data_IF_046911081101
#
_entry.id   IF_046911081101
#
_cell.length_a   1.000
_cell.length_b   1.000
_cell.length_c   1.000
_cell.angle_alpha   90.00
_cell.angle_beta   90.00
_cell.angle_gamma   90.00
#
_symmetry.space_group_name_H-M   'P 1'
#
loop_
_entity.id
_entity.type
_entity.pdbx_description
1 polymer ?
#
# COMPACT_ATOMS: atom_id res chain seq x y z
N UNK A 1 9.89 26.04 -17.43
CA UNK A 1 9.91 25.58 -16.07
C UNK A 1 9.98 23.80 -16.16
N UNK A 2 10.65 23.24 -15.03
CA UNK A 2 10.45 22.13 -14.91
C UNK A 2 9.42 21.40 -13.99
N UNK A 3 8.79 21.29 -14.97
CA UNK A 3 7.21 20.47 -13.91
C UNK A 3 7.41 19.40 -12.94
N UNK A 4 6.73 20.02 -11.46
CA UNK A 4 6.61 18.67 -10.52
C UNK A 4 5.67 17.37 -11.08
N UNK A 5 5.91 16.45 -10.20
CA UNK A 5 5.54 15.39 -9.85
C UNK A 5 5.38 14.89 -8.76
N UNK A 6 3.92 14.39 -8.82
CA UNK A 6 3.37 13.83 -7.43
C UNK A 6 2.91 12.44 -8.06
N UNK A 7 3.27 11.50 -7.41
CA UNK A 7 3.43 10.36 -7.38
C UNK A 7 2.47 9.27 -6.18
N UNK A 8 1.36 9.15 -6.30
CA UNK A 8 0.56 9.01 -4.86
C UNK A 8 0.28 6.88 -5.44
N UNK A 9 0.88 6.15 -4.69
CA UNK A 9 0.73 5.24 -4.53
C UNK A 9 0.64 4.40 -3.63
N UNK A 10 -0.72 3.79 -3.79
CA UNK A 10 -1.71 3.00 -2.93
C UNK A 10 -0.96 0.86 -2.84
N UNK A 11 -1.08 0.36 -1.75
CA UNK A 11 -0.85 -0.65 -2.12
C UNK A 11 -2.31 -1.84 -2.32
N UNK A 12 -2.27 -2.86 -2.47
CA UNK A 12 -3.29 -4.16 -2.45
C UNK A 12 -4.74 -3.43 -3.41
N UNK A 13 -4.85 -2.21 -4.02
CA UNK A 13 -6.06 -1.48 -4.23
C UNK A 13 -6.40 -2.38 -5.40
N UNK A 14 -7.77 -3.22 -5.42
CA UNK A 14 -8.49 -3.47 -6.66
C UNK A 14 -8.60 -2.43 -7.69
N UNK A 15 -8.55 -2.24 -9.00
CA UNK A 15 -8.88 -1.57 -10.02
C UNK A 15 -10.40 -1.16 -10.34
N UNK A 16 -11.39 -2.51 -9.68
CA UNK A 16 -12.86 -2.31 -9.86
C UNK A 16 -13.52 -1.30 -8.49
N UNK A 17 -12.89 -1.19 -7.49
CA UNK A 17 -13.11 -1.02 -6.62
C UNK A 17 -12.99 0.59 -6.76
N UNK A 18 -13.77 1.47 -7.24
CA UNK A 18 -13.97 2.76 -7.74
C UNK A 18 -14.81 3.22 -8.40
N UNK A 19 -15.34 4.76 -8.03
CA UNK A 19 -16.91 5.17 -8.02
C UNK A 19 -16.59 5.26 -9.40
N UNK A 20 -15.89 5.93 -9.71
CA UNK A 20 -16.06 6.49 -12.00
C UNK A 20 -16.34 5.26 -12.21
N UNK A 21 -15.51 4.08 -12.07
CA UNK A 21 -15.92 2.54 -12.52
C UNK A 21 -17.10 2.08 -12.88
N UNK A 22 -18.04 2.65 -11.73
CA UNK A 22 -19.10 1.87 -11.78
C UNK A 22 -19.55 1.04 -10.45
N UNK A 23 -18.41 0.87 -9.79
CA UNK A 23 -18.64 0.46 -8.30
C UNK A 23 -19.58 1.08 -7.61
N UNK A 24 -20.81 0.10 -7.25
CA UNK A 24 -21.78 0.77 -7.01
C UNK A 24 -22.17 0.83 -5.39
N UNK A 25 -21.15 0.10 -4.68
CA UNK A 25 -21.41 0.67 -3.19
C UNK A 25 -20.18 1.36 -2.58
N UNK A 26 -18.64 0.92 -3.14
CA UNK A 26 -17.40 1.70 -2.71
C UNK A 26 -17.81 3.36 -3.33
N UNK A 27 -17.37 4.20 -2.33
CA UNK A 27 -17.69 5.57 -3.03
C UNK A 27 -16.08 5.94 -2.65
N UNK A 28 -16.03 6.54 -3.82
CA UNK A 28 -14.20 7.56 -4.12
C UNK A 28 -14.35 8.52 -4.62
N UNK A 29 -15.33 9.81 -4.01
CA UNK A 29 -15.84 11.15 -4.66
C UNK A 29 -14.47 11.96 -5.05
N UNK A 30 -13.65 11.63 -4.03
CA UNK A 30 -12.33 12.97 -4.29
C UNK A 30 -11.09 11.67 -5.83
N UNK A 31 -11.34 10.52 -5.81
CA UNK A 31 -10.89 10.26 -7.05
C UNK A 31 -11.93 10.79 -7.98
N UNK A 32 -13.20 10.59 -7.95
CA UNK A 32 -13.67 10.37 -8.58
C UNK A 32 -14.24 11.71 -9.41
N UNK A 33 -14.05 13.04 -8.60
CA UNK A 33 -13.48 14.41 -9.53
C UNK A 33 -12.02 14.47 -10.05
N UNK A 34 -11.11 13.89 -9.36
CA UNK A 34 -10.11 13.92 -10.31
C UNK A 34 -10.12 13.51 -11.31
N UNK A 35 -10.82 12.14 -11.55
CA UNK A 35 -11.02 11.80 -12.87
C UNK A 35 -11.51 12.34 -13.86
N UNK A 36 -12.16 13.13 -13.53
CA UNK A 36 -13.08 13.95 -14.16
C UNK A 36 -11.92 15.19 -15.42
N UNK A 37 -10.86 15.78 -14.57
CA UNK A 37 -9.87 16.42 -15.30
C UNK A 37 -8.28 15.81 -15.37
N UNK A 38 -8.27 14.52 -15.66
CA UNK A 38 -6.96 13.43 -15.79
C UNK A 38 -7.29 12.48 -16.85
N UNK A 39 -6.49 11.76 -17.25
CA UNK A 39 -6.09 10.84 -18.35
C UNK A 39 -6.23 9.82 -17.34
N UNK A 40 -7.20 8.68 -17.79
CA UNK A 40 -7.30 7.28 -17.11
C UNK A 40 -7.11 6.31 -18.13
N UNK A 41 -6.03 5.66 -18.05
CA UNK A 41 -5.67 4.10 -18.13
C UNK A 41 -6.66 3.16 -17.69
N UNK A 42 -7.68 2.58 -18.41
CA UNK A 42 -8.24 1.49 -18.53
C UNK A 42 -7.17 0.28 -18.00
N UNK A 43 -6.60 0.40 -19.20
CA UNK A 43 -5.49 -1.31 -19.35
C UNK A 43 -4.27 -0.61 -18.36
N UNK A 44 -3.86 -0.85 -17.07
CA UNK A 44 -2.74 -0.61 -16.89
C UNK A 44 -2.52 -1.89 -16.13
N UNK A 45 -1.42 -2.70 -16.26
CA UNK A 45 -0.97 -3.97 -15.69
C UNK A 45 0.14 -3.80 -14.74
N UNK A 46 0.12 -4.42 -13.15
CA UNK A 46 1.50 -4.56 -12.78
C UNK A 46 1.87 -5.32 -13.44
N UNK A 47 3.69 -5.57 -13.36
CA UNK A 47 4.43 -6.44 -13.64
C UNK A 47 4.30 -7.72 -12.95
N UNK A 48 3.89 -7.86 -11.85
CA UNK A 48 4.06 -8.48 -10.65
C UNK A 48 2.83 -8.23 -9.71
N UNK A 49 2.01 -9.47 -9.62
CA UNK A 49 0.97 -8.95 -8.23
C UNK A 49 1.51 -9.26 -7.06
N UNK A 50 2.51 -9.00 -6.44
CA UNK A 50 3.46 -9.23 -4.98
C UNK A 50 4.42 -7.41 -5.15
N UNK A 51 4.03 -7.24 -3.94
CA UNK A 51 4.55 -6.18 -3.16
C UNK A 51 6.31 -5.85 -3.57
N UNK A 52 7.07 -6.75 -3.11
CA UNK A 52 8.49 -6.48 -3.15
C UNK A 52 8.88 -5.91 -4.92
N UNK A 53 8.39 -7.24 -5.52
CA UNK A 53 8.70 -7.46 -6.93
C UNK A 53 8.16 -6.06 -7.34
N UNK A 54 6.82 -5.76 -7.82
CA UNK A 54 6.32 -4.60 -8.37
C UNK A 54 7.00 -3.11 -8.01
N UNK A 55 7.20 -3.06 -6.51
CA UNK A 55 7.85 -2.01 -6.03
C UNK A 55 9.37 -1.97 -6.73
N UNK A 56 10.19 -2.80 -6.89
CA UNK A 56 11.36 -2.81 -7.16
C UNK A 56 11.23 -2.53 -8.42
N UNK A 57 10.45 -3.32 -9.35
CA UNK A 57 9.95 -2.47 -10.95
C UNK A 57 9.91 -0.92 -11.33
N UNK A 58 8.47 -0.71 -10.56
CA UNK A 58 8.75 0.47 -10.48
C UNK A 58 9.15 1.59 -10.16
N UNK A 59 10.72 1.31 -9.13
CA UNK A 59 11.56 2.10 -9.05
C UNK A 59 12.67 1.84 -10.10
N UNK A 60 13.28 0.92 -10.30
CA UNK A 60 13.92 0.56 -11.17
C UNK A 60 13.82 0.49 -12.50
N UNK A 61 12.54 0.50 -13.15
CA UNK A 61 11.92 0.33 -14.17
C UNK A 61 12.50 -1.11 -15.13
N UNK A 62 13.02 -2.08 -13.90
CA UNK A 62 13.41 -3.61 -14.61
C UNK A 62 12.28 -4.59 -14.41
N UNK A 63 12.15 -5.12 -15.05
CA UNK A 63 11.55 -6.75 -14.64
C UNK A 63 11.82 -7.38 -13.34
N UNK A 64 11.17 -8.06 -13.23
CA UNK A 64 11.48 -8.66 -11.78
C UNK A 64 12.79 -9.92 -11.78
N UNK A 65 12.60 -10.49 -12.79
CA UNK A 65 13.93 -11.30 -13.53
C UNK A 65 15.18 -10.86 -13.87
N UNK A 66 15.15 -9.80 -14.40
CA UNK A 66 16.45 -8.71 -14.83
C UNK A 66 16.87 -7.90 -12.78
N UNK A 67 15.78 -7.45 -12.00
CA UNK A 67 16.31 -7.22 -10.80
C UNK A 67 17.02 -8.34 -9.64
N UNK A 68 16.32 -9.15 -9.85
CA UNK A 68 16.33 -10.44 -9.49
C UNK A 68 15.52 -10.70 -8.29
N UNK A 69 14.57 -9.79 -8.12
CA UNK A 69 13.78 -9.54 -6.56
C UNK A 69 12.07 -10.00 -7.28
N UNK A 70 12.16 -11.34 -7.06
CA UNK A 70 11.12 -12.34 -7.95
C UNK A 70 10.22 -11.97 -6.82
N UNK A 71 10.11 -12.54 -5.48
CA UNK A 71 9.45 -12.47 -3.73
C UNK A 71 9.68 -11.14 -3.14
N UNK A 72 8.64 -11.00 -2.17
CA UNK A 72 8.68 -10.27 -0.77
C UNK A 72 9.79 -10.60 -0.45
N UNK A 73 10.48 -9.36 0.27
CA UNK A 73 11.64 -8.99 0.95
C UNK A 73 11.17 -10.08 2.22
N UNK A 74 12.01 -10.75 3.03
CA UNK A 74 11.67 -11.29 4.44
C UNK A 74 10.95 -12.87 3.99
N UNK A 75 10.71 -13.23 2.69
CA UNK A 75 10.10 -14.61 2.55
C UNK A 75 11.06 -15.42 2.43
N UNK A 76 12.26 -15.09 1.80
CA UNK A 76 13.63 -15.90 1.09
C UNK A 76 13.08 -16.13 -0.38
N UNK A 77 13.97 -16.93 -0.88
CA UNK A 77 13.49 -17.69 -2.36
C UNK A 77 13.90 -16.68 -3.62
N UNK A 78 14.21 -15.41 -3.16
CA UNK A 78 14.45 -14.45 -4.33
C UNK A 78 15.99 -14.44 -4.67
N UNK A 79 16.58 -14.49 -6.17
CA UNK A 79 17.95 -13.85 -5.83
C UNK A 79 18.61 -12.66 -5.17
N UNK A 80 17.66 -11.83 -5.00
CA UNK A 80 17.72 -10.71 -4.72
C UNK A 80 16.70 -10.40 -3.79
N UNK A 81 16.85 -10.64 -2.50
CA UNK A 81 16.10 -10.19 -1.23
C UNK A 81 15.19 -8.86 -1.40
N UNK A 82 16.70 -7.66 -1.20
CA UNK A 82 16.56 -6.44 -1.27
C UNK A 82 16.52 -5.40 -2.69
N UNK A 83 16.46 -4.53 -2.58
CA UNK A 83 16.79 -3.07 -3.70
C UNK A 83 17.90 -2.94 -3.34
N UNK A 84 19.67 -3.35 -4.02
CA UNK A 84 20.63 -2.85 -3.49
C UNK A 84 20.85 -1.28 -3.47
N UNK A 85 21.96 -0.66 -2.49
CA UNK A 85 22.36 0.52 -2.50
C UNK A 85 22.83 0.97 -3.88
N UNK A 86 23.09 0.05 -4.47
CA UNK A 86 23.85 0.88 -6.01
C UNK A 86 22.40 0.90 -7.15
N UNK A 87 21.59 0.25 -6.87
CA UNK A 87 20.63 0.29 -7.72
C UNK A 87 20.28 2.02 -8.48
N UNK A 88 20.08 1.96 -9.15
CA UNK A 88 19.54 3.43 -9.97
C UNK A 88 18.38 3.24 -9.88
N UNK A 89 17.68 4.20 -9.48
CA UNK A 89 16.39 4.80 -9.32
C UNK A 89 15.75 6.04 -10.41
N UNK A 90 14.62 5.82 -10.42
CA UNK A 90 13.86 6.89 -11.24
C UNK A 90 14.01 7.93 -10.01
N UNK A 91 14.21 8.11 -8.88
CA UNK A 91 13.79 9.12 -8.08
C UNK A 91 15.63 9.81 -8.38
N UNK A 92 16.58 8.76 -8.05
CA UNK A 92 17.95 8.97 -8.63
C UNK A 92 17.83 10.06 -9.97
N UNK A 93 17.48 9.45 -10.58
CA UNK A 93 16.88 10.29 -12.45
C UNK A 93 16.39 11.71 -12.14
N UNK A 94 15.56 11.56 -11.24
CA UNK A 94 14.63 12.92 -11.11
C UNK A 94 15.41 13.74 -10.04
N UNK A 95 16.58 13.52 -9.20
CA UNK A 95 17.35 14.18 -8.57
C UNK A 95 18.71 15.16 -9.46
N UNK A 96 19.43 14.06 -10.33
CA UNK A 96 20.27 14.32 -11.34
C UNK A 96 19.46 15.31 -12.60
N UNK A 97 18.54 15.56 -12.61
CA UNK A 97 17.57 16.34 -13.19
C UNK A 97 17.67 17.70 -12.31
N UNK A 98 17.75 17.96 -11.30
CA UNK A 98 17.51 19.15 -10.36
C UNK A 98 16.28 19.42 -9.04
N UNK A 99 15.89 18.29 -9.68
CA UNK A 99 14.37 18.28 -8.39
C UNK A 99 14.80 17.96 -6.92
N UNK A 100 14.33 18.97 -6.11
CA UNK A 100 13.90 17.90 -4.92
C UNK A 100 13.36 17.01 -5.06
N UNK A 101 13.53 15.92 -4.27
CA UNK A 101 12.90 14.46 -3.74
C UNK A 101 12.49 14.33 -2.62
N UNK A 102 11.71 13.63 -2.96
CA UNK A 102 11.15 12.88 -1.14
C UNK A 102 10.13 11.19 -1.91
N UNK A 103 10.53 10.90 -0.64
CA UNK A 103 9.45 9.30 -0.69
C UNK A 103 8.63 8.88 0.43
N UNK A 104 7.74 9.19 1.22
CA UNK A 104 6.84 8.78 1.90
C UNK A 104 6.49 7.82 2.08
N UNK A 105 6.26 7.01 2.93
CA UNK A 105 5.29 5.61 3.38
C UNK A 105 6.31 4.67 3.17
N UNK A 106 5.53 3.38 2.64
CA UNK A 106 5.59 1.68 2.59
C UNK A 106 6.77 2.38 1.84
N UNK A 107 8.12 1.27 2.08
CA UNK A 107 8.82 1.34 0.74
C UNK A 107 9.12 -0.40 0.23
N UNK A 108 9.24 -1.52 1.33
CA UNK A 108 8.92 -2.49 1.07
C UNK A 108 10.13 -2.72 -0.11
N UNK A 109 11.39 -2.88 0.32
CA UNK A 109 12.65 -2.86 -0.51
C UNK A 109 14.03 -3.13 0.32
N UNK A 110 13.77 -3.43 1.52
CA UNK A 110 14.88 -4.02 2.56
C UNK A 110 15.35 -2.76 3.03
N UNK A 111 16.07 -2.79 3.97
CA UNK A 111 16.03 -1.89 5.37
C UNK A 111 17.50 -1.00 5.00
N UNK A 112 18.28 -1.42 3.57
CA UNK A 112 19.60 -0.92 3.73
C UNK A 112 19.82 0.07 2.39
N UNK A 113 18.64 0.01 2.03
CA UNK A 113 18.37 1.40 0.77
C UNK A 113 18.94 2.70 1.37
N UNK A 114 20.04 3.31 1.68
CA UNK A 114 20.21 4.82 2.39
C UNK A 114 20.55 5.46 1.67
N UNK A 115 19.71 6.44 1.28
CA UNK A 115 20.36 7.50 0.56
C UNK A 115 21.13 7.99 1.35
N UNK A 116 22.73 8.08 0.54
CA UNK A 116 24.17 8.98 0.95
C UNK A 116 23.59 10.23 0.76
N UNK A 117 22.55 10.45 0.05
CA UNK A 117 22.20 11.99 -0.45
C UNK A 117 21.13 12.68 0.79
N UNK A 118 21.44 13.62 1.29
CA UNK A 118 20.73 14.30 2.43
C UNK A 118 20.13 15.20 1.80
N UNK A 119 19.42 15.45 0.52
CA UNK A 119 18.30 15.64 -0.56
C UNK A 119 16.69 14.59 -0.12
N UNK A 120 16.83 13.68 -0.09
CA UNK A 120 15.73 12.98 -0.33
C UNK A 120 15.51 12.22 1.00
N UNK A 121 14.34 12.90 1.69
CA UNK A 121 13.80 12.88 2.53
C UNK A 121 12.44 11.22 2.53
N UNK A 122 13.48 10.11 3.55
CA UNK A 122 12.50 9.07 3.67
C UNK A 122 11.86 8.48 4.96
N UNK A 123 10.55 8.32 4.94
CA UNK A 123 9.90 7.73 6.15
C UNK A 123 9.30 6.53 5.66
N UNK A 124 9.99 5.77 6.23
CA UNK A 124 10.34 4.16 5.23
C UNK A 124 9.23 3.55 6.31
N UNK A 125 8.03 3.05 5.71
CA UNK A 125 6.97 2.29 6.82
C UNK A 125 7.94 0.97 6.28
N UNK A 126 8.63 0.30 7.56
CA UNK A 126 9.27 -1.30 7.38
C UNK A 126 8.05 -1.89 7.77
N UNK A 127 7.72 -2.61 6.73
CA UNK A 127 6.97 -3.87 7.01
C UNK A 127 7.80 -4.85 7.23
N UNK A 128 6.91 -5.57 8.94
CA UNK A 128 7.50 -6.78 9.26
C UNK A 128 8.80 -7.77 8.93
N UNK A 129 10.29 -7.49 9.71
CA UNK A 129 11.47 -8.48 9.78
C UNK A 129 12.37 -7.78 10.34
N UNK A 130 12.35 -6.45 10.76
CA UNK A 130 13.01 -5.70 11.80
C UNK A 130 12.76 -6.44 13.52
N UNK A 131 13.69 -7.16 14.23
CA UNK A 131 12.77 -7.35 15.35
C UNK A 131 12.92 -6.84 16.61
N UNK A 132 14.04 -5.97 16.11
CA UNK A 132 14.16 -4.86 17.39
C UNK A 132 13.66 -3.27 16.84
N UNK A 133 12.98 -3.32 16.10
CA UNK A 133 12.13 -2.10 15.73
C UNK A 133 10.91 -2.20 16.19
N UNK A 134 9.87 -3.26 16.51
CA UNK A 134 8.68 -3.58 17.53
C UNK A 134 8.34 -2.44 17.92
N UNK A 135 9.48 -1.83 18.60
CA UNK A 135 8.90 -0.93 19.90
C UNK A 135 7.97 0.62 19.38
N UNK A 136 7.97 0.39 18.09
CA UNK A 136 7.31 1.98 17.21
C UNK A 136 6.15 1.04 16.47
N UNK A 137 5.37 -0.03 16.53
CA UNK A 137 4.25 -0.94 16.43
C UNK A 137 3.36 0.42 16.69
N UNK A 138 2.59 0.53 15.71
CA UNK A 138 1.05 1.31 16.04
C UNK A 138 0.85 0.20 17.04
N UNK A 139 0.40 1.05 17.81
CA UNK A 139 -0.79 -0.14 19.10
C UNK A 139 -1.50 -0.45 18.24
N UNK A 140 -1.49 -2.21 17.98
CA UNK A 140 -2.42 -3.14 17.54
C UNK A 140 -3.99 -2.42 18.13
N UNK A 141 -4.82 -1.82 16.93
CA UNK A 141 -6.22 -1.10 17.64
C UNK A 141 -6.38 -2.49 18.52
N UNK A 142 -7.53 -2.20 19.36
CA UNK A 142 -8.06 -3.23 20.13
C UNK A 142 -9.35 -3.59 19.74
N UNK A 143 -9.30 -4.72 19.50
CA UNK A 143 -10.33 -5.63 18.62
C UNK A 143 -11.34 -5.45 19.40
N UNK A 144 -12.37 -4.75 18.64
CA UNK A 144 -13.67 -4.35 18.80
C UNK A 144 -15.08 -5.76 18.36
N UNK A 145 -15.09 -6.57 19.37
CA UNK A 145 -15.97 -7.36 18.88
C UNK A 145 -16.93 -7.36 17.66
N UNK A 146 -17.16 -6.29 17.03
CA UNK A 146 -17.62 -5.84 15.70
C UNK A 146 -17.21 -6.36 14.58
N UNK A 147 -16.86 -7.02 14.03
CA UNK A 147 -16.24 -7.76 13.10
C UNK A 147 -17.23 -8.73 12.31
N UNK A 148 -18.28 -8.64 12.36
CA UNK A 148 -19.24 -9.77 11.79
C UNK A 148 -19.70 -8.97 10.92
N UNK A 149 -19.31 -9.51 9.68
CA UNK A 149 -19.45 -9.67 8.35
C UNK A 149 -20.97 -11.01 8.48
N UNK A 150 -22.33 -10.24 8.56
CA UNK A 150 -23.62 -11.34 8.73
C UNK A 150 -23.45 -12.57 7.68
N UNK A 151 -23.32 -13.47 8.08
CA UNK A 151 -23.46 -14.83 7.44
C UNK A 151 -21.91 -15.46 7.41
N UNK A 152 -21.23 -15.14 8.02
CA UNK A 152 -19.66 -15.76 8.28
C UNK A 152 -19.68 -16.41 9.74
N UNK A 153 -20.53 -17.36 9.97
CA UNK A 153 -19.90 -18.21 10.99
C UNK A 153 -19.26 -19.40 11.04
N UNK A 154 -18.97 -19.22 10.17
CA UNK A 154 -17.84 -20.38 9.35
C UNK A 154 -16.10 -19.38 9.37
N UNK A 155 -15.60 -18.49 9.50
CA UNK A 155 -14.77 -17.69 9.62
C UNK A 155 -15.06 -17.08 11.41
N UNK A 156 -16.10 -17.60 12.43
CA UNK A 156 -15.78 -17.44 13.90
C UNK A 156 -14.94 -18.35 13.98
N UNK A 157 -15.09 -19.89 13.16
CA UNK A 157 -14.21 -20.84 13.47
C UNK A 157 -12.34 -20.74 13.44
N UNK A 158 -12.45 -20.33 12.42
CA UNK A 158 -11.02 -19.47 12.06
C UNK A 158 -10.58 -18.92 13.10
N UNK A 159 -11.22 -18.04 14.06
CA UNK A 159 -10.39 -17.06 14.41
C UNK A 159 -10.41 -17.79 16.33
N UNK A 160 -10.05 -18.94 16.16
CA UNK A 160 -9.28 -20.31 17.18
C UNK A 160 -8.26 -20.59 16.86
N UNK A 161 -7.49 -20.68 15.94
CA UNK A 161 -6.31 -20.17 16.19
C UNK A 161 -5.39 -19.21 16.24
N UNK A 162 -4.92 -18.64 17.73
CA UNK A 162 -4.72 -17.79 18.26
C UNK A 162 -3.40 -17.34 17.71
N UNK A 163 -2.60 -18.24 16.54
CA UNK A 163 -0.95 -18.03 16.80
C UNK A 163 -0.68 -17.61 15.33
N UNK A 164 -1.46 -17.25 14.25
CA UNK A 164 -1.05 -16.87 12.81
C UNK A 164 -1.04 -15.72 12.38
N UNK A 165 -2.31 -14.78 13.04
CA UNK A 165 -2.25 -13.48 12.09
C UNK A 165 -3.06 -12.65 12.66
N UNK A 166 -2.78 -11.15 13.03
CA UNK A 166 -3.51 -9.80 13.76
C UNK A 166 -4.88 -10.01 13.41
N UNK A 167 -5.87 -9.60 13.81
CA UNK A 167 -7.48 -9.08 13.20
C UNK A 167 -6.83 -8.25 11.55
N UNK A 168 -7.40 -9.19 10.60
CA UNK A 168 -7.51 -7.69 9.44
C UNK A 168 -8.40 -6.78 9.42
N UNK A 169 -9.08 -6.67 10.54
CA UNK A 169 -9.93 -5.28 10.77
C UNK A 169 -9.93 -5.02 11.76
N UNK A 170 -10.40 -3.52 12.00
CA UNK A 170 -10.62 -3.05 13.51
C UNK A 170 -10.60 -1.84 13.14
N UNK A 171 -11.32 -1.01 14.61
CA UNK A 171 -11.88 0.46 14.97
C UNK A 171 -10.72 1.03 15.35
N UNK A 172 -10.03 1.80 14.84
CA UNK A 172 -9.40 3.06 15.67
C UNK A 172 -10.07 3.95 16.69
N UNK A 173 -9.42 4.88 17.20
CA UNK A 173 -9.78 6.10 17.98
C UNK A 173 -10.00 6.98 17.25
N UNK A 174 -8.94 7.53 16.37
CA UNK A 174 -8.73 8.61 15.56
C UNK A 174 -7.55 8.07 14.27
N UNK A 175 -8.07 9.11 13.35
CA UNK A 175 -7.73 9.32 12.03
C UNK A 175 -5.89 9.85 12.17
N UNK A 176 -5.22 10.10 13.17
CA UNK A 176 -3.90 10.36 13.50
C UNK A 176 -3.46 8.96 13.20
N UNK A 177 -4.19 8.25 14.10
CA UNK A 177 -3.08 6.64 14.48
C UNK A 177 -3.35 5.80 13.00
N UNK A 178 -3.62 6.59 12.29
CA UNK A 178 -3.56 5.58 10.75
C UNK A 178 -2.08 5.96 9.80
N UNK A 179 -1.58 5.18 9.22
CA UNK A 179 -0.03 5.68 8.82
C UNK A 179 -0.68 6.41 7.86
N UNK A 180 -1.33 6.46 6.79
CA UNK A 180 -1.66 7.25 5.97
C UNK A 180 -1.70 8.58 5.85
N UNK A 181 -2.31 8.81 7.15
CA UNK A 181 -2.63 9.92 7.75
C UNK A 181 -1.24 10.87 7.86
N UNK A 182 0.07 10.09 8.42
CA UNK A 182 1.09 10.58 8.90
C UNK A 182 2.03 10.96 7.55
N UNK A 183 1.73 9.94 6.33
CA UNK A 183 2.06 9.75 4.97
C UNK A 183 1.83 11.72 4.41
N UNK A 184 -0.10 11.57 4.68
CA UNK A 184 -0.26 12.60 4.40
C UNK A 184 0.15 13.75 4.96
N UNK A 185 0.50 13.55 6.19
CA UNK A 185 0.58 15.04 6.79
C UNK A 185 2.67 15.53 6.15
N UNK A 186 3.19 14.70 6.04
CA UNK A 186 4.57 14.65 5.66
C UNK A 186 4.52 15.10 4.19
N UNK A 187 3.56 14.77 3.06
CA UNK A 187 3.85 15.28 1.86
C UNK A 187 3.37 16.69 2.03
N UNK A 188 2.52 17.17 2.69
CA UNK A 188 2.09 18.54 2.87
C UNK A 188 3.02 19.58 3.27
N UNK A 189 3.56 19.26 4.22
CA UNK A 189 5.12 19.78 5.11
C UNK A 189 6.09 19.60 4.03
N UNK A 190 6.00 18.61 3.09
CA UNK A 190 7.33 18.91 2.04
C UNK A 190 6.76 19.76 1.01
N UNK A 191 5.59 19.94 0.56
CA UNK A 191 5.10 20.25 -0.46
C UNK A 191 5.49 22.07 0.06
N UNK A 192 4.73 22.17 1.00
CA UNK A 192 5.12 23.38 1.65
C UNK A 192 6.43 24.32 1.81
N UNK A 193 7.41 23.55 1.82
CA UNK A 193 8.68 23.90 2.03
C UNK A 193 9.14 24.07 0.84
N UNK A 194 8.76 23.39 -0.07
CA UNK A 194 9.42 22.99 -1.66
C UNK A 194 8.86 23.90 -2.59
N UNK A 195 7.85 24.62 -1.94
CA UNK A 195 7.25 26.13 -3.12
C UNK A 195 7.92 26.46 -4.05
N UNK A 196 7.68 26.82 -5.40
CA UNK A 196 8.40 27.47 -6.37
C UNK A 196 9.58 26.92 -6.51
N UNK A 197 10.05 25.68 -6.36
CA UNK A 197 11.15 24.99 -6.90
C UNK A 197 11.10 23.75 -7.56
N UNK A 198 11.41 23.06 -7.97
CA UNK A 198 11.02 21.99 -8.99
C UNK A 198 11.38 20.63 -7.88
N UNK A 199 9.90 20.00 -8.07
CA UNK A 199 10.13 18.73 -7.32
C UNK A 199 9.48 17.89 -7.63
N UNK A 200 10.01 16.18 -7.02
CA UNK A 200 9.55 14.99 -6.84
C UNK A 200 9.26 14.04 -5.87
N UNK A 201 7.93 13.62 -5.40
CA UNK A 201 7.40 13.21 -4.59
C UNK A 201 6.86 11.83 -4.50
N UNK A 202 6.78 11.17 -3.57
CA UNK A 202 6.34 9.91 -3.75
C UNK A 202 5.39 10.08 -2.34
N UNK A 203 4.54 9.75 -2.37
CA UNK A 203 3.23 9.36 -1.73
C UNK A 203 2.83 8.01 -1.52
N UNK A 204 3.40 6.55 -0.89
CA UNK A 204 3.30 5.77 -0.60
C UNK A 204 2.56 5.21 0.54
N UNK A 205 1.05 5.13 0.02
CA UNK A 205 0.28 4.75 1.15
C UNK A 205 0.13 2.91 1.23
N UNK A 206 -0.62 2.53 2.47
CA UNK A 206 -0.32 1.17 2.54
C UNK A 206 -1.78 0.66 2.17
N UNK A 207 -2.66 1.76 3.11
CA UNK A 207 -3.68 1.11 2.56
C UNK A 207 -4.42 1.33 1.18
N UNK A 208 -5.45 0.10 0.47
CA UNK A 208 -6.13 -0.60 1.30
C UNK A 208 -5.78 -1.77 1.47
N UNK A 209 -4.23 -2.24 1.34
CA UNK A 209 -3.47 -3.65 2.17
C UNK A 209 -4.04 -3.66 3.76
N UNK A 210 -4.58 -5.07 4.22
CA UNK A 210 -4.42 -5.01 5.67
C UNK A 210 -3.54 -4.78 6.25
N UNK A 211 -3.68 -4.42 7.92
CA UNK A 211 -4.90 -4.63 8.62
C UNK A 211 -5.90 -2.90 8.45
N UNK A 212 -7.33 -3.77 8.12
CA UNK A 212 -8.17 -2.68 7.57
C UNK A 212 -8.38 -1.66 8.81
N UNK A 213 -7.97 -1.37 9.56
CA UNK A 213 -8.36 -0.63 10.56
C UNK A 213 -8.84 0.80 10.59
N UNK A 214 -9.71 1.44 10.62
CA UNK A 214 -10.38 2.62 10.29
C UNK A 214 -11.49 3.27 11.45
N UNK A 215 -11.15 4.67 11.34
CA UNK A 215 -11.98 5.44 12.03
C UNK A 215 -12.80 6.01 12.05
N UNK A 216 -13.88 6.47 12.65
CA UNK A 216 -14.98 7.40 11.91
C UNK A 216 -15.31 8.03 11.66
N UNK A 217 -15.89 8.38 10.52
CA UNK A 217 -17.21 7.80 9.84
C UNK A 217 -16.79 6.10 8.64
N UNK A 218 -15.32 6.29 8.73
CA UNK A 218 -15.05 5.19 7.67
C UNK A 218 -15.12 3.90 8.17
N UNK A 219 -14.84 3.56 9.46
CA UNK A 219 -15.22 2.03 10.06
C UNK A 219 -16.84 1.45 9.92
N UNK A 220 -17.97 2.79 10.15
CA UNK A 220 -18.75 1.81 10.14
C UNK A 220 -19.67 2.54 8.37
N UNK A 221 -19.34 2.85 7.62
CA UNK A 221 -19.78 3.36 6.43
C UNK A 221 -20.35 2.66 5.78
N UNK A 222 -20.15 1.46 6.26
CA UNK A 222 -20.95 0.38 5.21
C UNK A 222 -21.85 -0.64 6.37
N UNK A 223 -21.96 -0.41 7.08
CA UNK A 223 -22.67 -0.96 8.08
C UNK A 223 -24.29 -1.55 8.36
N UNK A 224 -24.67 -0.40 7.30
CA UNK A 224 -26.34 -0.46 7.25
C UNK A 224 -25.91 -0.70 5.55
N UNK A 225 -25.31 -1.26 4.91
CA UNK A 225 -25.15 -1.72 3.57
C UNK A 225 -25.08 -3.09 2.86
N UNK A 226 -26.01 -3.82 2.39
CA UNK A 226 -26.32 -5.08 1.98
C UNK A 226 -24.82 -5.52 1.11
N UNK A 227 -23.92 -5.91 1.28
CA UNK A 227 -22.92 -6.11 0.35
C UNK A 227 -23.18 -7.22 -0.19
N UNK A 228 -23.18 -7.62 -1.79
CA UNK A 228 -23.39 -8.79 -2.18
C UNK A 228 -22.32 -10.01 -1.88
N UNK A 229 -22.04 -11.52 -1.60
CA UNK A 229 -21.12 -11.95 -1.74
C UNK A 229 -20.62 -12.46 -2.82
N UNK A 230 -19.49 -12.86 -2.97
CA UNK A 230 -18.89 -13.12 -4.60
C UNK A 230 -19.81 -14.67 -4.84
N UNK A 231 -20.03 -14.81 -6.33
CA UNK A 231 -20.46 -15.74 -6.79
C UNK A 231 -20.03 -17.28 -6.68
N UNK A 232 -18.61 -16.72 -6.85
CA UNK A 232 -17.46 -18.15 -6.40
C UNK A 232 -17.06 -18.38 -5.08
N UNK A 233 -17.97 -17.79 -3.94
CA UNK A 233 -18.12 -17.87 -2.35
C UNK A 233 -18.05 -19.06 -2.09
N UNK A 234 -18.88 -20.39 -2.49
CA UNK A 234 -19.04 -21.42 -2.52
C UNK A 234 -18.35 -22.29 -3.34
N UNK A 235 -16.99 -21.89 -3.93
CA UNK A 235 -16.40 -22.48 -4.83
C UNK A 235 -15.33 -23.92 -3.89
N UNK A 236 -15.45 -25.10 -3.94
CA UNK A 236 -14.79 -25.94 -3.44
C UNK A 236 -13.39 -26.54 -3.82
N UNK A 237 -13.06 -25.50 -4.98
CA UNK A 237 -11.83 -25.72 -5.39
C UNK A 237 -11.06 -27.13 -6.42
N UNK A 238 -12.52 -27.80 -6.34
CA UNK A 238 -11.96 -28.81 -7.31
C UNK A 238 -11.72 -28.55 -8.48
N UNK A 239 -10.63 -29.86 -8.71
CA UNK A 239 -9.82 -29.22 -10.49
C UNK A 239 -9.39 -28.55 -10.53
N UNK A 240 -8.70 -27.61 -9.35
CA UNK A 240 -8.03 -26.34 -9.09
C UNK A 240 -6.02 -26.94 -9.00
N UNK A 241 -5.45 -26.00 -9.65
CA UNK A 241 -4.06 -26.38 -9.13
C UNK A 241 -3.83 -26.67 -7.58
N UNK A 242 -2.48 -27.35 -7.05
CA UNK A 242 -2.59 -28.44 -5.95
C UNK A 242 -2.41 -26.62 -4.92
N UNK A 243 -1.81 -25.94 -5.28
CA UNK A 243 -1.32 -24.72 -5.02
C UNK A 243 -2.47 -23.59 -4.53
N UNK A 244 -4.26 -24.05 -4.81
CA UNK A 244 -5.04 -23.02 -4.69
C UNK A 244 -6.12 -24.16 -3.82
N UNK A 245 -5.90 -25.50 -3.51
CA UNK A 245 -6.36 -26.36 -3.00
C UNK A 245 -6.19 -26.32 -0.66
#
# INVERSE_FOLDING_TARGET
MKENVLFIFTDQWKADCLGFRGHEIVKTPNLDRLSQISTFYKNSYSVCPLCTPARGSIMTGLYPHQSGIIDNCDVGGSRQEYLPNSAVTWLDAMRDSGRKTGYFGKWHLGLDWQSTDKEVEFDLCRVEGDRERHKTRIPEPPVTERGQLKGLEDIKKAKKSEDMYPPFYGKLDSIEKRFEYRVTQKTLDFLERNQGKPWCLTASLVGPHFPNCNPEPFYSMYDDVDIPLPENMGDRFENKPWFQN
#
